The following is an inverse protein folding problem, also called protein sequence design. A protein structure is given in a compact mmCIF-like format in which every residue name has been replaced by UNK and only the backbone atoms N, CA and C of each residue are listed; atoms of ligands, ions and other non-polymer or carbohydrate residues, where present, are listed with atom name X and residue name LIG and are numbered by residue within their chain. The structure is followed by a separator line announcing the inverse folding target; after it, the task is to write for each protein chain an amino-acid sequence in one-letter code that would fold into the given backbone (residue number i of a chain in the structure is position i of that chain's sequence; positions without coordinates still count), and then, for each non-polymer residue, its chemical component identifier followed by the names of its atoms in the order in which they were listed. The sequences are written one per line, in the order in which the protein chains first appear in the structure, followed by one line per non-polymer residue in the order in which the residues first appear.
data_IF_038468929648
#
_entry.id   IF_038468929648
#
_cell.length_a   1.000
_cell.length_b   1.000
_cell.length_c   1.000
_cell.angle_alpha   90.00
_cell.angle_beta   90.00
_cell.angle_gamma   90.00
#
_symmetry.space_group_name_H-M   'P 1'
#
loop_
_entity.id
_entity.type
_entity.pdbx_description
1 polymer ?
#
# COMPACT_ATOMS: atom_id res chain seq x y z
N UNK A 1 12.51 -23.78 -17.45
CA UNK A 1 11.51 -23.49 -16.85
C UNK A 1 11.60 -21.81 -16.63
N UNK A 2 10.38 -21.30 -17.11
CA UNK A 2 10.42 -19.62 -16.60
C UNK A 2 10.45 -19.54 -15.36
N UNK A 3 11.22 -18.62 -14.84
CA UNK A 3 11.05 -18.49 -13.33
C UNK A 3 9.50 -17.95 -13.21
N UNK A 4 8.84 -18.67 -12.35
CA UNK A 4 7.41 -17.76 -11.73
C UNK A 4 7.32 -16.33 -11.35
N UNK A 5 7.57 -15.36 -11.18
CA UNK A 5 7.13 -14.68 -10.05
C UNK A 5 6.15 -14.35 -9.47
N UNK A 6 7.12 -14.10 -7.88
CA UNK A 6 5.65 -14.18 -6.86
C UNK A 6 5.89 -12.52 -5.96
N UNK A 7 5.04 -12.21 -6.52
CA UNK A 7 4.53 -10.34 -5.82
C UNK A 7 3.95 -11.06 -4.41
N UNK A 8 4.32 -10.33 -3.33
CA UNK A 8 3.64 -10.21 -2.04
C UNK A 8 2.15 -9.12 -2.21
N UNK A 9 0.97 -9.94 -1.95
CA UNK A 9 0.14 -8.92 -1.66
C UNK A 9 -0.65 -8.92 0.06
N UNK A 10 -1.50 -7.57 -0.07
CA UNK A 10 -2.30 -7.63 0.94
C UNK A 10 -3.52 -8.41 1.01
N UNK A 11 -4.34 -8.88 1.90
CA UNK A 11 -5.51 -9.81 1.10
C UNK A 11 -5.97 -9.92 3.09
N UNK A 12 -7.50 -9.15 3.03
CA UNK A 12 -7.87 -9.42 4.68
C UNK A 12 -6.73 -9.34 5.95
N UNK A 13 -5.87 -8.65 5.80
CA UNK A 13 -5.30 -8.11 6.75
C UNK A 13 -3.74 -9.09 6.55
N UNK A 14 -3.75 -9.91 6.56
CA UNK A 14 -2.70 -11.09 5.84
C UNK A 14 -1.80 -10.85 4.52
N UNK A 15 -0.44 -11.12 4.56
CA UNK A 15 0.47 -10.62 3.36
C UNK A 15 0.39 -12.11 3.01
N UNK A 16 0.08 -12.54 1.47
CA UNK A 16 0.18 -13.56 1.04
C UNK A 16 0.80 -13.40 -0.96
N UNK A 17 1.68 -14.33 -1.34
CA UNK A 17 2.14 -14.38 -2.41
C UNK A 17 0.92 -14.71 -3.38
N UNK A 18 1.34 -13.81 -4.43
CA UNK A 18 0.31 -13.84 -5.63
C UNK A 18 1.67 -13.95 -6.56
N UNK A 19 1.32 -15.22 -7.63
CA UNK A 19 2.21 -15.71 -8.86
C UNK A 19 1.69 -14.71 -9.91
N UNK A 20 2.56 -14.77 -10.98
CA UNK A 20 2.04 -13.51 -11.76
C UNK A 20 1.34 -12.38 -11.72
N UNK A 21 1.64 -12.05 -10.90
CA UNK A 21 0.69 -10.52 -10.47
C UNK A 21 1.32 -9.42 -11.76
N UNK A 22 2.47 -9.20 -11.52
CA UNK A 22 2.42 -8.19 -12.53
C UNK A 22 2.69 -8.35 -14.02
N UNK A 23 2.56 -9.14 -14.43
CA UNK A 23 2.42 -9.88 -16.18
C UNK A 23 0.59 -9.69 -15.89
N UNK A 24 0.11 -10.00 -14.98
CA UNK A 24 -1.35 -9.62 -15.06
C UNK A 24 -1.94 -8.21 -14.99
N UNK A 25 -1.24 -7.52 -14.27
CA UNK A 25 -1.64 -5.78 -14.45
C UNK A 25 -0.89 -5.05 -15.54
N UNK A 26 -0.01 -5.53 -16.12
CA UNK A 26 0.38 -4.79 -17.61
C UNK A 26 -0.81 -5.14 -18.17
N UNK A 27 -1.29 -5.92 -18.33
CA UNK A 27 -2.16 -6.83 -19.47
C UNK A 27 -3.46 -5.77 -19.40
N UNK A 28 -3.64 -5.98 -17.89
CA UNK A 28 -4.94 -5.12 -18.14
C UNK A 28 -4.91 -3.74 -17.72
N UNK A 29 -4.03 -3.25 -17.35
CA UNK A 29 -3.49 -1.98 -17.94
C UNK A 29 -3.51 -1.60 -19.34
N UNK A 30 -3.15 -2.34 -20.14
CA UNK A 30 -2.92 -2.06 -21.36
C UNK A 30 -4.37 -2.07 -21.61
N UNK A 31 -5.36 -3.13 -21.68
CA UNK A 31 -6.56 -3.59 -22.47
C UNK A 31 -8.01 -3.20 -21.53
N UNK A 32 -7.72 -2.83 -20.57
CA UNK A 32 -8.96 -2.38 -19.40
C UNK A 32 -8.56 -0.95 -18.90
N UNK A 33 -7.64 -0.11 -19.21
CA UNK A 33 -7.65 0.86 -18.50
C UNK A 33 -9.05 1.72 -19.23
N UNK A 34 -9.76 2.34 -18.02
CA UNK A 34 -10.80 3.29 -17.98
C UNK A 34 -11.61 2.88 -18.13
N UNK A 35 -11.74 1.19 -18.12
CA UNK A 35 -12.74 0.02 -17.92
C UNK A 35 -13.72 0.70 -16.81
N UNK A 36 -15.30 0.15 -15.89
CA UNK A 36 -15.55 -0.29 -15.26
C UNK A 36 -14.96 -0.92 -13.74
N UNK A 37 -15.05 -0.80 -12.64
CA UNK A 37 -14.24 -1.34 -11.33
C UNK A 37 -14.38 -2.65 -11.54
N UNK A 38 -16.11 -2.93 -11.42
CA UNK A 38 -16.13 -4.64 -11.31
C UNK A 38 -15.68 -5.47 -12.95
N UNK A 39 -15.20 -4.65 -14.03
CA UNK A 39 -14.67 -5.35 -15.51
C UNK A 39 -13.50 -5.71 -14.49
N UNK A 40 -12.92 -4.71 -14.57
CA UNK A 40 -11.30 -4.61 -13.99
C UNK A 40 -11.08 -5.80 -12.88
N UNK A 41 -11.77 -5.57 -11.69
CA UNK A 41 -11.54 -6.62 -11.20
C UNK A 41 -12.06 -8.03 -11.14
N UNK A 42 -13.42 -8.61 -12.09
CA UNK A 42 -13.47 -9.21 -12.76
C UNK A 42 -12.32 -10.37 -13.40
N UNK A 43 -11.37 -9.37 -14.13
CA UNK A 43 -10.74 -9.54 -14.90
C UNK A 43 -9.08 -10.47 -14.00
N UNK A 44 -8.87 -9.51 -13.61
CA UNK A 44 -7.76 -9.74 -12.72
C UNK A 44 -8.39 -11.21 -11.58
N UNK A 45 -9.42 -11.14 -11.03
CA UNK A 45 -9.60 -12.36 -10.71
C UNK A 45 -9.61 -13.90 -11.47
N UNK A 46 -10.00 -13.82 -12.88
CA UNK A 46 -9.92 -14.67 -13.75
C UNK A 46 -8.64 -15.15 -14.21
N UNK A 47 -8.11 -14.27 -14.33
CA UNK A 47 -6.43 -14.70 -14.74
C UNK A 47 -5.50 -14.79 -13.79
N UNK A 48 -5.68 -14.05 -12.59
CA UNK A 48 -4.99 -14.59 -11.27
C UNK A 48 -5.39 -16.18 -10.73
N UNK A 49 -6.88 -15.90 -10.54
CA UNK A 49 -7.08 -17.12 -10.23
C UNK A 49 -7.12 -18.58 -11.05
N UNK A 50 -6.24 -18.20 -12.46
CA UNK A 50 -5.73 -19.79 -12.78
C UNK A 50 -4.35 -20.55 -12.44
N UNK A 51 -3.72 -19.40 -11.60
CA UNK A 51 -2.44 -19.64 -11.41
C UNK A 51 -2.19 -19.71 -9.82
N UNK A 52 -3.66 -19.17 -9.33
CA UNK A 52 -3.73 -19.34 -7.34
C UNK A 52 -4.90 -19.88 -7.07
N UNK A 53 -4.77 -21.02 -5.68
CA UNK A 53 -5.94 -21.37 -5.65
C UNK A 53 -6.39 -20.18 -4.09
N UNK A 54 -7.86 -19.70 -4.65
CA UNK A 54 -8.54 -18.43 -4.07
C UNK A 54 -9.64 -19.46 -3.85
N UNK A 55 -10.00 -19.76 -2.12
CA UNK A 55 -11.19 -19.96 -1.59
C UNK A 55 -12.15 -19.36 -1.85
N UNK A 56 -13.87 -19.24 -1.97
CA UNK A 56 -14.99 -18.98 -2.48
C UNK A 56 -15.16 -17.78 -1.17
N UNK A 57 -14.87 -18.07 -0.01
CA UNK A 57 -15.13 -17.28 0.95
C UNK A 57 -14.05 -16.32 1.15
N UNK A 58 -12.76 -15.89 0.87
CA UNK A 58 -11.81 -15.35 0.60
C UNK A 58 -11.94 -14.42 -0.48
N UNK A 59 -12.59 -14.36 -1.55
CA UNK A 59 -12.86 -14.67 -3.14
C UNK A 59 -12.94 -12.27 -3.03
N UNK A 60 -13.65 -11.90 -1.88
CA UNK A 60 -13.81 -10.97 -2.31
C UNK A 60 -12.33 -9.75 -1.64
N UNK A 61 -12.08 -10.97 -0.28
CA UNK A 61 -10.42 -9.93 -0.36
C UNK A 61 -9.79 -9.84 -1.09
N UNK A 62 -9.65 -10.94 -2.04
CA UNK A 62 -8.65 -10.85 -2.95
C UNK A 62 -8.94 -9.90 -4.62
N UNK A 63 -10.43 -9.97 -4.73
CA UNK A 63 -11.01 -8.68 -5.43
C UNK A 63 -10.36 -7.68 -5.19
N UNK A 64 -10.43 -7.15 -4.20
CA UNK A 64 -9.89 -5.67 -3.21
C UNK A 64 -8.47 -5.34 -3.33
N UNK A 65 -8.05 -6.90 -3.04
CA UNK A 65 -6.27 -7.18 -3.33
C UNK A 65 -6.06 -6.46 -4.28
N UNK A 66 -6.28 -7.19 -5.54
CA UNK A 66 -5.63 -7.52 -7.12
C UNK A 66 -5.99 -5.67 -7.75
N UNK A 67 -7.05 -5.13 -7.26
CA UNK A 67 -7.78 -4.05 -7.47
C UNK A 67 -6.83 -2.65 -7.23
N UNK A 68 -6.33 -2.92 -5.69
CA UNK A 68 -5.58 -1.85 -4.80
C UNK A 68 -4.44 -2.12 -5.92
N UNK A 69 -3.81 -3.33 -5.91
CA UNK A 69 -2.56 -3.28 -6.75
C UNK A 69 -2.40 -2.94 -8.46
N UNK A 70 -3.39 -2.97 -8.97
CA UNK A 70 -3.77 -2.79 -10.05
C UNK A 70 -3.82 -1.07 -10.32
N UNK A 71 -4.51 -0.34 -9.23
CA UNK A 71 -4.96 1.20 -8.73
C UNK A 71 -2.87 1.57 -9.00
N UNK A 72 -2.43 0.84 -7.77
CA UNK A 72 -1.19 1.39 -7.51
C UNK A 72 0.00 1.35 -8.82
N UNK A 73 -0.30 -0.12 -9.59
CA UNK A 73 0.25 -0.01 -10.81
C UNK A 73 -0.11 0.94 -12.07
N UNK A 74 -1.57 2.18 -11.98
CA UNK A 74 -1.69 2.65 -13.06
C UNK A 74 -1.75 4.52 -12.40
N UNK A 75 -1.26 4.29 -11.01
CA UNK A 75 -0.78 5.79 -11.01
C UNK A 75 -2.04 5.74 -10.34
N UNK A 76 -3.06 5.29 -9.83
CA UNK A 76 -4.51 6.32 -9.48
C UNK A 76 -4.59 6.14 -7.53
N UNK A 77 -4.83 7.51 -7.99
CA UNK A 77 -4.94 7.53 -6.28
C UNK A 77 -6.26 6.28 -5.49
N UNK A 78 -5.25 5.50 -4.68
CA UNK A 78 -6.13 4.90 -3.75
C UNK A 78 -7.41 5.21 -3.19
N UNK A 79 -8.55 5.05 -3.38
CA UNK A 79 -9.31 5.33 -2.21
C UNK A 79 -9.31 5.39 -0.54
N UNK A 80 -9.00 6.15 0.01
CA UNK A 80 -8.78 5.23 1.42
C UNK A 80 -10.00 4.61 2.30
N UNK A 81 -9.22 3.40 1.76
CA UNK A 81 -10.23 1.78 2.18
C UNK A 81 -9.99 2.36 3.42
N UNK A 82 -11.36 2.20 4.52
CA UNK A 82 -11.39 2.16 6.31
C UNK A 82 -11.21 1.10 6.46
N UNK A 83 -11.55 -0.03 5.93
CA UNK A 83 -11.63 -1.50 6.19
C UNK A 83 -10.23 -2.21 6.31
N UNK A 84 -8.91 -1.25 5.52
CA UNK A 84 -7.79 -1.83 5.60
C UNK A 84 -6.67 -1.91 6.98
N UNK A 85 -5.20 -2.65 6.74
CA UNK A 85 -4.58 -1.81 8.18
C UNK A 85 -4.12 -0.95 7.84
N UNK A 86 -3.84 -0.02 8.82
CA UNK A 86 -3.71 1.34 8.91
C UNK A 86 -2.54 1.84 7.76
N UNK A 87 -2.49 2.82 7.15
CA UNK A 87 -1.72 2.89 6.30
C UNK A 87 -0.61 4.40 6.81
N UNK A 88 0.52 3.64 6.58
CA UNK A 88 1.63 4.78 7.14
C UNK A 88 2.73 4.78 5.94
N UNK A 89 2.99 5.99 6.07
CA UNK A 89 3.70 6.65 4.38
C UNK A 89 4.49 7.49 4.95
N UNK A 90 6.07 6.92 4.44
CA UNK A 90 7.07 8.59 4.69
C UNK A 90 7.41 8.90 3.70
N UNK A 91 7.30 10.11 3.07
CA UNK A 91 7.25 10.62 2.07
C UNK A 91 9.12 11.60 2.35
N UNK A 92 9.82 11.29 1.60
CA UNK A 92 11.36 11.86 1.33
C UNK A 92 12.14 11.33 0.25
N UNK A 93 13.14 12.03 -0.07
CA UNK A 93 14.14 11.33 -0.96
C UNK A 93 15.20 10.39 -0.11
N UNK A 94 14.72 9.76 1.07
CA UNK A 94 15.96 8.73 1.58
C UNK A 94 16.74 9.68 2.33
N UNK A 95 16.52 10.47 2.46
CA UNK A 95 17.47 11.30 3.70
C UNK A 95 17.80 10.46 5.24
N UNK A 96 18.71 10.70 5.96
CA UNK A 96 19.09 10.56 6.98
C UNK A 96 17.94 10.76 7.82
N UNK A 97 17.59 11.80 8.00
CA UNK A 97 16.13 12.00 8.79
C UNK A 97 15.13 10.78 8.46
N UNK A 98 14.75 10.60 6.95
CA UNK A 98 13.68 10.12 6.52
C UNK A 98 13.66 8.38 6.64
N UNK A 99 15.02 7.64 6.92
CA UNK A 99 15.29 6.78 7.42
C UNK A 99 15.36 6.13 8.56
N UNK A 100 15.59 7.66 9.58
CA UNK A 100 15.80 7.71 10.98
C UNK A 100 13.90 7.73 10.87
N UNK A 101 13.27 8.23 10.78
CA UNK A 101 11.49 8.29 10.85
C UNK A 101 11.04 6.89 10.32
N UNK A 102 11.29 6.12 9.42
CA UNK A 102 11.31 4.87 8.77
C UNK A 102 11.53 3.87 10.06
N UNK A 103 12.57 3.60 10.79
CA UNK A 103 12.91 2.63 11.48
C UNK A 103 12.30 2.81 13.01
N UNK A 104 12.40 4.60 13.49
CA UNK A 104 11.61 4.76 14.57
C UNK A 104 9.98 4.10 14.85
N UNK A 105 9.41 4.75 13.63
CA UNK A 105 7.96 3.79 12.69
C UNK A 105 7.48 2.32 13.03
N UNK A 106 8.78 2.15 12.77
CA UNK A 106 9.03 0.43 12.44
C UNK A 106 8.97 0.01 14.00
N UNK A 107 9.98 0.28 14.50
CA UNK A 107 10.17 0.21 16.37
C UNK A 107 8.50 -0.10 17.44
N UNK A 108 7.94 1.31 16.87
CA UNK A 108 6.65 1.56 17.26
C UNK A 108 5.82 0.76 16.95
N UNK A 109 5.81 0.39 15.97
CA UNK A 109 4.33 -0.49 14.89
C UNK A 109 4.69 -1.91 15.43
N UNK A 110 6.35 -2.88 15.93
CA UNK A 110 6.16 -3.37 16.44
C UNK A 110 6.02 -3.53 17.99
N UNK A 111 6.58 -2.85 18.74
CA UNK A 111 6.28 -2.08 20.31
C UNK A 111 4.63 -2.58 20.47
N UNK A 112 3.94 -2.17 20.06
CA UNK A 112 2.92 -1.77 19.78
C UNK A 112 1.80 -2.73 19.10
N UNK A 113 2.30 -3.97 18.62
CA UNK A 113 1.99 -4.87 17.58
C UNK A 113 0.57 -4.27 16.92
N UNK A 114 0.87 -3.36 16.26
CA UNK A 114 -0.34 -3.09 14.96
C UNK A 114 -0.31 -3.25 13.78
N UNK A 115 -1.17 -3.77 13.15
CA UNK A 115 -1.18 -4.23 11.41
C UNK A 115 -1.57 -3.03 10.82
N UNK A 116 -0.08 -2.80 10.78
CA UNK A 116 0.10 -1.05 9.69
C UNK A 116 0.72 -1.42 8.60
N UNK A 117 0.44 -1.10 7.34
CA UNK A 117 1.36 -0.63 6.21
C UNK A 117 2.31 0.28 6.01
N UNK A 118 3.42 0.19 6.44
CA UNK A 118 4.91 1.01 6.12
C UNK A 118 4.89 1.59 4.93
N UNK A 119 5.04 2.30 4.20
CA UNK A 119 5.51 2.57 2.87
C UNK A 119 6.39 3.67 2.80
N UNK A 120 7.71 3.81 2.28
CA UNK A 120 8.54 4.78 2.37
C UNK A 120 8.50 5.62 0.73
N UNK A 121 7.67 6.27 0.41
CA UNK A 121 7.45 7.02 -0.74
C UNK A 121 8.70 8.10 -1.16
N UNK A 122 9.55 7.20 -2.00
CA UNK A 122 11.00 8.20 -2.47
C UNK A 122 10.67 8.77 -4.00
N UNK A 123 9.85 8.45 -4.65
CA UNK A 123 9.72 9.59 -6.01
C UNK A 123 9.01 10.67 -5.42
N UNK A 124 9.49 11.79 -6.35
CA UNK A 124 9.13 13.14 -6.15
C UNK A 124 7.89 13.60 -6.77
N UNK A 125 7.35 12.90 -7.68
CA UNK A 125 6.31 13.17 -8.15
C UNK A 125 5.35 12.51 -7.21
N UNK A 126 5.66 11.37 -7.06
CA UNK A 126 4.25 11.02 -5.86
C UNK A 126 4.08 11.74 -4.30
N UNK A 127 5.24 12.43 -4.32
CA UNK A 127 5.23 13.02 -2.89
C UNK A 127 4.42 14.39 -3.16
N UNK A 128 4.68 14.89 -4.44
CA UNK A 128 4.14 16.06 -5.17
C UNK A 128 2.27 16.01 -4.75
N UNK A 129 2.07 14.90 -5.48
CA UNK A 129 0.23 14.21 -5.55
C UNK A 129 0.01 14.92 -4.17
N UNK A 130 0.96 14.61 -3.09
CA UNK A 130 -0.11 14.95 -1.20
C UNK A 130 0.15 16.20 -0.76
N UNK A 131 0.68 16.96 -1.77
CA UNK A 131 0.31 18.77 -1.25
C UNK A 131 1.88 19.02 -0.37
N UNK A 132 2.75 17.89 -0.25
CA UNK A 132 3.71 18.82 0.51
C UNK A 132 4.53 19.45 0.18
N UNK A 133 5.39 20.77 0.86
CA UNK A 133 6.75 21.17 0.23
C UNK A 133 7.90 20.71 0.91
N UNK A 134 7.52 20.17 1.43
CA UNK A 134 9.07 20.08 2.37
C UNK A 134 8.75 18.58 2.86
N UNK A 135 10.18 17.92 2.84
CA UNK A 135 10.40 16.25 3.40
C UNK A 135 11.43 16.71 4.39
N UNK A 136 11.48 15.28 5.31
CA UNK A 136 10.61 14.04 5.38
C UNK A 136 9.00 14.72 5.94
N UNK A 137 8.28 14.11 4.86
CA UNK A 137 6.70 13.84 5.86
C UNK A 137 6.10 12.49 6.03
N UNK A 138 4.98 12.45 7.02
CA UNK A 138 4.48 11.57 7.65
C UNK A 138 3.38 11.70 7.20
N UNK A 139 2.80 10.32 6.68
CA UNK A 139 1.44 10.52 6.50
C UNK A 139 0.21 9.10 7.38
N UNK A 140 -0.40 9.23 7.60
CA UNK A 140 -1.15 8.52 8.20
C UNK A 140 -2.80 8.02 8.19
N UNK A 141 -2.72 7.05 7.39
CA UNK A 141 -4.47 7.06 7.09
C UNK A 141 -4.95 8.37 5.97
N UNK A 142 -4.15 8.11 5.01
CA UNK A 142 -4.61 9.36 4.48
C UNK A 142 -4.26 10.59 4.65
N UNK A 143 -3.65 10.80 5.86
CA UNK A 143 -4.06 12.27 6.33
C UNK A 143 -2.01 12.69 7.00
N UNK A 144 -2.25 14.17 6.20
CA UNK A 144 -0.66 13.97 6.51
C UNK A 144 -0.50 14.67 8.28
N UNK A 145 1.10 14.51 8.73
CA UNK A 145 0.80 14.56 10.08
C UNK A 145 2.12 15.11 10.58
N UNK A 146 2.92 15.24 9.56
CA UNK A 146 3.98 16.12 10.09
C UNK A 146 4.69 16.73 8.64
N UNK A 147 5.57 18.12 8.41
CA UNK A 147 6.31 18.11 7.14
C UNK A 147 7.56 18.50 7.73
N UNK A 148 8.59 18.59 6.88
CA UNK A 148 9.77 19.17 7.13
C UNK A 148 9.89 18.70 8.46
N UNK A 149 10.02 17.81 9.27
CA UNK A 149 10.82 17.25 10.48
C UNK A 149 10.26 15.74 10.78
N UNK A 150 11.30 15.55 11.71
CA UNK A 150 11.12 14.13 12.21
C UNK A 150 10.69 14.27 13.40
N UNK A 151 9.06 13.89 13.78
CA UNK A 151 8.80 13.83 15.22
C UNK A 151 9.54 13.00 16.21
N UNK A 152 9.11 13.01 17.67
CA UNK A 152 9.84 12.33 18.62
C UNK A 152 9.28 11.22 18.60
N UNK A 153 9.89 10.20 18.81
CA UNK A 153 8.78 8.35 19.39
C UNK A 153 7.75 8.90 19.80
N UNK A 154 7.73 9.52 20.62
CA UNK A 154 6.55 9.69 22.07
C UNK A 154 5.28 10.34 21.12
N UNK A 155 5.55 11.27 20.41
CA UNK A 155 4.44 12.15 19.69
C UNK A 155 4.11 10.99 18.03
N UNK A 156 5.27 10.24 17.82
CA UNK A 156 4.56 8.85 16.56
C UNK A 156 3.65 8.19 17.19
N UNK A 157 4.17 7.54 18.53
CA UNK A 157 3.38 7.28 19.34
C UNK A 157 1.77 6.99 19.61
N UNK A 158 2.00 8.09 19.75
CA UNK A 158 0.42 9.36 20.34
C UNK A 158 -0.56 8.89 18.64
N UNK A 159 -0.02 9.76 17.90
CA UNK A 159 -0.98 9.49 16.58
C UNK A 159 -0.70 8.10 16.18
N UNK A 160 -0.54 6.86 16.17
CA UNK A 160 -0.56 5.68 15.80
C UNK A 160 -1.35 5.11 16.65
N UNK A 161 -1.48 5.21 18.08
CA UNK A 161 -2.35 4.82 19.01
C UNK A 161 -3.84 5.36 18.79
N UNK A 162 -3.60 6.93 18.42
CA UNK A 162 -5.10 7.68 18.23
C UNK A 162 -5.58 6.58 16.72
N UNK A 163 -5.01 6.17 16.59
CA UNK A 163 -5.48 5.97 14.72
C UNK A 163 -6.17 4.12 14.64
N UNK A 164 -5.96 3.48 15.76
CA UNK A 164 -6.36 2.64 16.26
C UNK A 164 -7.94 2.47 16.03
N UNK A 165 -8.60 3.41 15.15
CA UNK A 165 -10.40 3.19 15.49
C UNK A 165 -10.63 2.32 14.80
#
# INVERSE_FOLDING_TARGET
MPEREVTQIMVGGHRIGSIDLNPALEEVARDFAGRPEAEIKATLMKRLGRSNYIVEKARAGYEEAFYREYRKFVGEPLPDDPSGPLQIKVLGPGCPECDRLERDLMAIMAELSLPADLEHVRDIKQIACYGVMGSPALVIGGKVMAVGRVPSKSQLKQWLAASRR
#
